data_IF_878540179842
#
_entry.id   IF_878540179842
#
_cell.length_a   1.000
_cell.length_b   1.000
_cell.length_c   1.000
_cell.angle_alpha   90.00
_cell.angle_beta   90.00
_cell.angle_gamma   90.00
#
_symmetry.space_group_name_H-M   'P 1'
#
loop_
_entity.id
_entity.type
_entity.pdbx_description
1 polymer ?
#
# COMPACT_ATOMS: atom_id res chain seq x y z
N UNK A 1 -6.98 -57.91 53.82
CA UNK A 1 -6.37 -57.13 53.82
C UNK A 1 -6.80 -56.57 52.55
N UNK A 2 -7.21 -55.53 52.38
CA UNK A 2 -8.02 -54.40 51.46
C UNK A 2 -6.44 -54.29 50.18
N UNK A 3 -6.41 -54.48 48.94
CA UNK A 3 -5.83 -53.57 47.79
C UNK A 3 -5.90 -52.55 47.03
N UNK A 4 -5.38 -51.42 47.64
CA UNK A 4 -5.56 -49.74 47.12
C UNK A 4 -5.60 -49.38 45.69
N UNK A 5 -6.33 -49.51 44.61
CA UNK A 5 -6.18 -49.03 43.18
C UNK A 5 -5.56 -47.76 43.34
N UNK A 6 -4.87 -47.13 42.51
CA UNK A 6 -4.41 -45.70 42.40
C UNK A 6 -4.88 -45.32 40.75
N UNK A 7 -6.24 -44.21 40.26
CA UNK A 7 -6.63 -44.17 39.31
C UNK A 7 -5.61 -42.80 39.19
N UNK A 8 -5.00 -43.25 38.06
CA UNK A 8 -4.22 -42.32 37.33
C UNK A 8 -5.22 -41.01 36.32
N UNK A 9 -5.68 -39.45 36.88
CA UNK A 9 -5.94 -38.57 35.86
C UNK A 9 -4.85 -37.94 35.00
N UNK A 10 -5.31 -38.50 33.76
CA UNK A 10 -4.52 -37.44 32.49
C UNK A 10 -5.58 -36.26 32.19
N UNK A 11 -4.87 -35.36 32.78
CA UNK A 11 -5.43 -33.76 32.02
C UNK A 11 -5.24 -33.31 30.69
N UNK A 12 -5.63 -33.94 29.98
CA UNK A 12 -5.52 -33.11 28.31
C UNK A 12 -5.56 -31.56 28.69
N UNK A 13 -5.03 -30.43 28.32
CA UNK A 13 -5.03 -29.36 28.06
C UNK A 13 -5.49 -29.08 26.84
N UNK A 14 -6.99 -28.45 26.68
CA UNK A 14 -7.20 -28.32 25.12
C UNK A 14 -6.51 -26.79 25.34
N UNK A 15 -6.13 -26.64 24.07
CA UNK A 15 -5.10 -25.35 23.98
C UNK A 15 -6.29 -24.68 23.20
N UNK A 16 -6.33 -23.31 23.55
CA UNK A 16 -7.42 -22.20 22.99
C UNK A 16 -7.17 -22.32 21.60
N UNK A 17 -7.89 -22.22 20.80
CA UNK A 17 -7.78 -21.97 18.94
C UNK A 17 -6.87 -21.13 18.90
N UNK A 18 -6.06 -21.17 18.54
CA UNK A 18 -5.21 -19.79 18.01
C UNK A 18 -5.51 -19.11 16.83
N UNK A 19 -6.21 -18.09 17.34
CA UNK A 19 -6.56 -17.42 16.61
C UNK A 19 -5.70 -16.75 15.32
N UNK A 20 -5.87 -17.59 14.37
CA UNK A 20 -4.81 -17.02 13.44
C UNK A 20 -4.76 -15.80 12.93
N UNK A 21 -3.79 -14.99 13.51
CA UNK A 21 -3.14 -13.42 13.26
C UNK A 21 -3.63 -13.32 11.67
N UNK A 22 -4.77 -12.69 10.70
CA UNK A 22 -5.19 -12.42 9.74
C UNK A 22 -3.59 -11.82 9.23
N UNK A 23 -3.12 -12.40 8.42
CA UNK A 23 -1.36 -12.13 7.94
C UNK A 23 -2.00 -10.59 7.45
N UNK A 24 -1.62 -9.05 7.68
CA UNK A 24 -1.87 -8.40 6.69
C UNK A 24 -1.05 -8.39 5.90
N UNK A 25 -1.62 -8.44 4.43
CA UNK A 25 -0.36 -8.01 3.05
C UNK A 25 0.07 -7.13 3.23
N UNK A 26 1.74 -6.79 3.57
CA UNK A 26 2.79 -5.49 3.61
C UNK A 26 2.22 -4.48 2.60
N UNK A 27 2.36 -5.13 1.41
CA UNK A 27 2.47 -4.96 -0.11
C UNK A 27 0.91 -3.88 -0.41
N UNK A 28 -0.20 -4.36 -0.20
CA UNK A 28 -1.66 -3.58 -0.19
C UNK A 28 -2.06 -3.31 0.95
N UNK A 29 -1.63 -3.52 2.27
CA UNK A 29 -1.87 -2.53 3.09
C UNK A 29 -3.44 -2.59 3.76
N UNK A 30 -3.72 -1.65 4.51
CA UNK A 30 -4.82 -2.43 4.82
C UNK A 30 -5.16 -1.06 6.15
N UNK A 31 -6.21 -0.30 6.58
CA UNK A 31 -6.97 0.50 7.55
C UNK A 31 -8.48 0.46 7.36
N UNK A 32 -9.35 1.16 8.64
CA UNK A 32 -10.46 1.35 8.85
C UNK A 32 -10.94 2.43 7.31
N UNK A 33 -9.54 3.65 6.96
CA UNK A 33 -10.03 4.29 6.09
C UNK A 33 -9.33 3.89 4.56
N UNK A 34 -9.52 2.82 4.48
CA UNK A 34 -8.63 2.41 3.38
C UNK A 34 -9.02 0.68 3.97
N UNK A 35 -10.00 0.23 2.97
CA UNK A 35 -9.98 -1.07 3.09
C UNK A 35 -9.70 -1.39 1.57
N UNK A 36 -8.25 -2.83 1.93
CA UNK A 36 -7.61 -3.17 0.85
C UNK A 36 -8.29 -4.27 0.04
N UNK A 37 -8.44 -3.69 -1.49
CA UNK A 37 -9.05 -4.45 -2.25
C UNK A 37 -8.44 -4.97 -3.62
N UNK A 38 -8.46 -6.22 -4.03
CA UNK A 38 -7.43 -6.63 -5.61
C UNK A 38 -8.42 -7.49 -6.16
N UNK A 39 -8.82 -6.97 -7.61
CA UNK A 39 -9.16 -7.85 -8.55
C UNK A 39 -8.80 -6.91 -9.80
N UNK A 40 -9.39 -7.86 -11.02
CA UNK A 40 -8.76 -7.15 -12.28
C UNK A 40 -8.42 -6.12 -13.02
N UNK A 41 -9.79 -5.49 -12.23
CA UNK A 41 -9.92 -4.50 -12.39
C UNK A 41 -10.13 -2.89 -11.33
N UNK A 42 -9.38 -3.50 -10.35
CA UNK A 42 -9.12 -2.36 -9.06
C UNK A 42 -8.18 -2.63 -8.29
N UNK A 43 -6.90 -2.26 -7.90
CA UNK A 43 -6.16 -2.32 -6.42
C UNK A 43 -6.85 -0.87 -5.49
N UNK A 44 -6.97 -1.30 -4.26
CA UNK A 44 -6.87 0.01 -3.52
C UNK A 44 -6.06 -0.85 -2.40
N UNK A 45 -5.75 0.26 -1.77
CA UNK A 45 -4.33 -0.29 -1.05
C UNK A 45 -3.63 0.89 -0.39
N UNK A 46 -3.33 0.92 0.71
CA UNK A 46 -2.24 1.76 1.64
C UNK A 46 -0.76 1.73 1.87
N UNK A 47 -0.27 0.26 1.27
CA UNK A 47 0.78 -0.69 1.82
C UNK A 47 1.60 -0.25 1.28
N UNK A 48 2.93 -0.72 1.69
CA UNK A 48 4.30 -0.57 1.05
C UNK A 48 4.72 -0.25 -0.76
N UNK A 49 3.65 -1.04 -1.22
CA UNK A 49 4.01 -1.62 -2.42
C UNK A 49 5.01 -2.47 -3.29
N UNK A 50 5.61 -2.39 -4.09
CA UNK A 50 6.25 -3.09 -4.54
C UNK A 50 6.91 -2.90 -6.03
N UNK A 51 7.65 -3.78 -6.81
CA UNK A 51 8.07 -3.34 -8.23
C UNK A 51 7.18 -4.46 -8.94
N UNK A 52 6.70 -5.61 -8.24
CA UNK A 52 5.70 -6.77 -9.22
C UNK A 52 4.98 -6.18 -10.15
N UNK A 53 3.92 -4.93 -10.28
CA UNK A 53 3.00 -4.91 -10.89
C UNK A 53 3.06 -2.97 -10.87
N UNK A 54 1.71 -3.03 -12.03
CA UNK A 54 1.91 -1.56 -11.53
C UNK A 54 1.01 -0.86 -10.65
N UNK A 55 -0.07 -1.10 -10.18
CA UNK A 55 -0.57 -1.19 -8.63
C UNK A 55 0.49 -1.26 -7.90
N UNK A 56 1.41 -1.96 -7.91
CA UNK A 56 2.42 -2.04 -6.72
C UNK A 56 3.21 -0.99 -6.65
N UNK A 57 3.84 -1.16 -8.21
CA UNK A 57 4.94 0.26 -7.82
C UNK A 57 3.99 1.21 -7.61
N UNK A 58 3.00 1.78 -8.08
CA UNK A 58 2.13 2.86 -8.17
C UNK A 58 1.84 3.23 -6.07
N UNK A 59 1.30 2.03 -5.18
CA UNK A 59 1.37 2.10 -3.56
C UNK A 59 2.64 2.17 -3.74
N UNK A 60 4.00 2.02 -4.42
CA UNK A 60 5.52 2.43 -3.30
C UNK A 60 5.61 3.72 -3.10
N UNK A 61 5.52 4.15 -4.39
CA UNK A 61 5.63 5.73 -4.49
C UNK A 61 4.35 6.68 -3.54
N UNK A 62 3.36 5.86 -3.71
CA UNK A 62 2.18 6.68 -2.79
C UNK A 62 3.05 6.79 -1.19
N UNK A 63 3.48 5.58 -0.75
CA UNK A 63 3.92 4.99 0.52
C UNK A 63 5.27 5.52 0.99
N UNK A 64 5.92 5.76 0.05
CA UNK A 64 7.22 6.83 -0.14
C UNK A 64 6.84 8.34 0.26
N UNK A 65 5.69 8.73 -0.46
CA UNK A 65 4.99 9.80 -0.16
C UNK A 65 4.75 10.23 1.04
N UNK A 66 3.53 9.41 1.64
CA UNK A 66 2.74 9.39 2.57
C UNK A 66 3.56 8.68 3.95
N UNK A 67 4.16 7.89 4.11
CA UNK A 67 4.33 7.11 5.21
C UNK A 67 6.09 7.29 5.21
N UNK A 68 6.61 7.04 4.18
CA UNK A 68 8.31 7.25 4.36
C UNK A 68 8.74 8.43 4.61
N UNK A 69 7.87 9.39 3.99
CA UNK A 69 8.37 10.50 3.34
C UNK A 69 9.30 10.98 2.89
N UNK A 70 9.88 10.13 2.27
CA UNK A 70 10.85 10.51 1.86
C UNK A 70 10.52 10.85 -0.15
N UNK A 71 11.38 11.68 -0.74
CA UNK A 71 11.61 12.43 -2.01
C UNK A 71 12.23 11.27 -2.72
N UNK A 72 13.43 11.01 -2.31
CA UNK A 72 14.49 9.69 -2.85
C UNK A 72 13.58 8.64 -2.85
N UNK A 73 12.90 7.86 -2.04
CA UNK A 73 12.29 6.59 -1.94
C UNK A 73 11.41 6.75 -3.27
N UNK A 74 11.00 7.91 -3.05
CA UNK A 74 9.54 8.30 -4.35
C UNK A 74 10.52 7.86 -5.49
N UNK A 75 11.16 9.00 -5.87
CA UNK A 75 12.37 8.16 -7.10
C UNK A 75 12.87 6.75 -7.22
N UNK A 76 13.16 6.24 -6.42
CA UNK A 76 13.84 5.14 -6.75
C UNK A 76 12.73 3.94 -7.28
N UNK A 77 11.50 4.06 -7.26
CA UNK A 77 10.61 3.28 -7.98
C UNK A 77 10.19 3.98 -9.51
N UNK A 78 11.27 5.01 -9.80
CA UNK A 78 10.99 5.49 -11.51
C UNK A 78 11.55 5.32 -12.38
N UNK A 79 11.79 5.49 -13.38
CA UNK A 79 12.64 5.09 -14.13
C UNK A 79 13.47 6.52 -14.37
N UNK A 80 14.94 6.36 -14.35
CA UNK A 80 15.74 7.60 -14.12
C UNK A 80 15.17 9.16 -15.39
N UNK A 81 14.84 8.89 -16.30
CA UNK A 81 14.01 9.75 -16.92
C UNK A 81 12.76 10.06 -16.68
N UNK A 82 12.20 9.19 -16.05
CA UNK A 82 10.66 9.36 -15.74
C UNK A 82 10.31 11.23 -15.84
N UNK A 83 9.27 10.95 -16.43
CA UNK A 83 8.77 12.67 -16.78
C UNK A 83 7.45 12.00 -15.62
N UNK A 84 8.36 12.71 -14.06
CA UNK A 84 8.08 12.45 -12.65
C UNK A 84 8.80 13.85 -12.41
N UNK A 85 7.84 14.37 -11.20
CA UNK A 85 8.91 15.94 -10.41
C UNK A 85 10.18 15.32 -9.74
N UNK A 86 11.07 16.40 -9.54
CA UNK A 86 12.75 15.76 -8.92
C UNK A 86 12.28 15.63 -7.54
N UNK A 87 13.69 15.08 -6.74
CA UNK A 87 13.33 14.90 -5.49
C UNK A 87 12.89 15.93 -4.56
N UNK A 88 13.68 17.38 -4.72
CA UNK A 88 13.42 18.00 -3.86
C UNK A 88 11.70 18.91 -4.24
N UNK A 89 11.60 18.62 -5.21
CA UNK A 89 9.95 18.87 -5.79
C UNK A 89 8.94 17.85 -5.13
N UNK A 90 9.37 16.93 -4.74
CA UNK A 90 8.49 15.48 -4.73
C UNK A 90 8.69 15.90 -2.41
N UNK A 91 9.44 16.35 -2.16
CA UNK A 91 10.09 16.76 -0.80
C UNK A 91 9.48 17.84 -0.39
N UNK A 92 9.25 18.78 -1.16
CA UNK A 92 8.58 20.30 -0.87
C UNK A 92 7.18 19.87 -0.76
N UNK A 93 6.54 18.96 -2.04
CA UNK A 93 5.05 18.63 -1.29
C UNK A 93 5.05 17.71 -0.29
N UNK A 94 5.64 16.77 -0.26
CA UNK A 94 5.74 15.72 1.53
C UNK A 94 5.20 16.68 2.61
N UNK A 95 6.68 18.13 2.45
CA UNK A 95 6.45 18.50 3.61
C UNK A 95 5.16 19.57 3.46
N UNK A 96 4.64 20.45 2.64
CA UNK A 96 2.93 20.40 2.46
C UNK A 96 1.94 19.64 3.18
N UNK A 97 2.03 18.71 3.35
CA UNK A 97 1.35 17.30 3.76
C UNK A 97 1.67 17.37 5.26
N UNK A 98 0.55 17.53 6.50
CA UNK A 98 0.60 17.26 7.67
C UNK A 98 0.87 16.40 8.29
N UNK A 99 2.12 15.87 9.18
CA UNK A 99 2.34 14.91 9.71
C UNK A 99 1.08 13.83 10.53
N UNK A 100 0.98 12.57 10.55
CA UNK A 100 -0.48 11.84 10.36
C UNK A 100 -1.69 11.85 9.74
N UNK A 101 -1.34 12.31 8.41
CA UNK A 101 -1.97 12.61 7.37
C UNK A 101 -2.72 10.69 7.02
N UNK A 102 -3.35 10.21 6.71
CA UNK A 102 -3.83 8.92 5.87
C UNK A 102 -3.78 8.94 4.73
N UNK A 103 -3.52 7.95 4.13
CA UNK A 103 -3.77 7.98 2.28
C UNK A 103 -4.42 6.81 2.06
N UNK A 104 -5.31 6.80 0.98
CA UNK A 104 -5.76 5.74 0.46
C UNK A 104 -5.26 5.62 -0.94
N UNK A 105 -4.94 4.98 -1.73
CA UNK A 105 -4.63 4.48 -2.83
C UNK A 105 -5.90 3.89 -3.95
N UNK A 106 -6.39 4.64 -5.06
CA UNK A 106 -7.11 3.73 -5.76
C UNK A 106 -6.59 3.50 -7.21
N UNK A 107 -6.60 2.20 -7.82
CA UNK A 107 -5.82 2.31 -8.76
C UNK A 107 -6.56 1.50 -9.75
N UNK A 108 -6.87 2.12 -10.93
CA UNK A 108 -7.65 1.22 -12.28
C UNK A 108 -7.07 1.14 -13.20
N UNK A 109 -6.74 0.23 -13.77
CA UNK A 109 -6.34 0.07 -15.37
C UNK A 109 -7.08 0.89 -16.59
N UNK A 110 -6.43 1.36 -17.54
CA UNK A 110 -7.31 2.15 -18.60
C UNK A 110 -7.12 1.35 -19.54
N UNK A 111 -7.65 1.45 -20.77
CA UNK A 111 -7.68 0.16 -21.87
C UNK A 111 -6.03 0.78 -23.01
N UNK A 112 -5.35 2.00 -22.77
CA UNK A 112 -4.56 2.57 -23.23
C UNK A 112 -3.11 2.32 -22.42
N UNK A 113 -3.41 1.38 -21.44
CA UNK A 113 -2.14 0.69 -20.50
C UNK A 113 -1.65 1.65 -19.23
N UNK A 114 -2.28 2.61 -19.60
CA UNK A 114 -2.28 3.64 -18.26
C UNK A 114 -3.19 3.32 -16.36
N UNK A 115 -2.68 3.84 -15.73
CA UNK A 115 -3.66 3.51 -14.22
C UNK A 115 -4.45 5.24 -14.11
N UNK A 116 -5.63 4.76 -14.07
CA UNK A 116 -6.34 6.05 -13.12
C UNK A 116 -6.01 5.80 -11.78
N UNK A 117 -5.61 6.56 -11.27
CA UNK A 117 -5.18 6.69 -9.73
C UNK A 117 -6.02 8.03 -8.79
N UNK A 118 -6.75 7.63 -8.52
CA UNK A 118 -7.35 8.59 -7.35
C UNK A 118 -6.60 8.23 -5.46
N UNK A 119 -6.38 9.37 -4.95
CA UNK A 119 -5.53 8.92 -3.92
C UNK A 119 -6.72 10.02 -2.99
N UNK A 120 -6.94 9.31 -2.12
CA UNK A 120 -7.75 10.26 -0.92
C UNK A 120 -6.83 10.43 0.50
N UNK A 121 -6.43 11.88 0.83
CA UNK A 121 -5.87 12.12 1.77
C UNK A 121 -6.99 12.57 3.23
N UNK A 122 -6.54 12.19 4.01
CA UNK A 122 -7.36 12.36 5.36
C UNK A 122 -6.29 13.08 6.15
N UNK A 123 -6.45 14.39 6.46
CA UNK A 123 -5.44 14.45 7.26
C UNK A 123 -6.14 15.30 9.02
N UNK A 124 -5.37 15.56 9.83
CA UNK A 124 -5.84 15.68 11.14
C UNK A 124 -6.53 17.40 10.87
N UNK A 125 -7.44 17.38 11.84
CA UNK A 125 -8.48 17.96 11.58
C UNK A 125 -9.83 17.96 10.49
N UNK A 126 -9.70 16.55 9.57
CA UNK A 126 -11.30 16.14 9.34
C UNK A 126 -10.90 16.63 7.75
N UNK A 127 -9.77 17.46 7.60
CA UNK A 127 -9.93 17.88 5.56
C UNK A 127 -9.42 16.63 5.09
N UNK A 128 -11.01 16.11 4.26
CA UNK A 128 -10.69 15.24 3.22
C UNK A 128 -9.77 15.87 1.98
N UNK A 129 -8.72 15.53 1.29
CA UNK A 129 -8.31 15.84 0.20
C UNK A 129 -8.70 14.50 -1.02
N UNK A 130 -9.02 14.74 -2.36
CA UNK A 130 -8.67 13.99 -3.51
C UNK A 130 -8.12 14.47 -4.61
N UNK A 131 -7.18 13.86 -4.99
CA UNK A 131 -6.17 13.90 -5.56
C UNK A 131 -6.53 12.96 -6.89
N UNK A 132 -6.26 12.86 -8.47
CA UNK A 132 -6.56 12.64 -9.51
C UNK A 132 -5.15 12.67 -10.15
N UNK A 133 -4.47 11.71 -10.83
CA UNK A 133 -3.40 11.21 -11.91
C UNK A 133 -3.72 10.46 -12.73
N UNK A 134 -3.01 10.72 -14.09
CA UNK A 134 -2.63 9.45 -15.05
C UNK A 134 -1.37 8.82 -14.29
N UNK A 135 -0.97 7.43 -14.46
CA UNK A 135 0.55 7.39 -14.12
C UNK A 135 0.56 5.52 -15.36
N UNK A 136 2.14 6.17 -15.95
CA UNK A 136 2.51 5.38 -16.92
C UNK A 136 3.62 4.23 -16.64
N UNK A 137 3.74 2.74 -16.53
CA UNK A 137 4.86 2.05 -15.99
C UNK A 137 5.52 1.72 -17.10
N UNK A 138 7.02 0.96 -16.80
CA UNK A 138 7.45 0.40 -18.12
C UNK A 138 6.62 -0.82 -18.39
N UNK A 139 6.72 -1.42 -19.74
CA UNK A 139 6.46 -2.54 -20.16
C UNK A 139 7.13 -3.72 -20.05
N UNK A 140 7.02 -4.93 -20.06
CA UNK A 140 8.35 -5.99 -20.63
C UNK A 140 8.58 -6.61 -19.47
N UNK A 141 9.27 -7.78 -19.38
CA UNK A 141 10.18 -8.22 -18.16
C UNK A 141 10.67 -7.85 -17.14
N UNK A 142 10.64 -8.38 -15.58
CA UNK A 142 11.17 -7.08 -14.85
C UNK A 142 10.49 -6.73 -14.00
N UNK A 143 11.42 -6.11 -13.06
CA UNK A 143 10.75 -5.44 -12.21
C UNK A 143 9.65 -3.63 -12.67
N UNK A 144 8.47 -3.57 -12.33
CA UNK A 144 8.37 -2.65 -13.38
C UNK A 144 8.42 -0.88 -12.00
N UNK A 145 8.53 0.32 -13.00
CA UNK A 145 9.07 1.55 -12.61
C UNK A 145 8.07 2.23 -12.97
N UNK A 146 7.89 3.23 -12.55
CA UNK A 146 6.93 4.41 -13.18
C UNK A 146 8.01 5.42 -13.94
N UNK A 147 7.44 5.52 -15.35
CA UNK A 147 7.73 6.50 -16.23
C UNK A 147 7.21 7.83 -16.15
N UNK A 148 5.47 7.81 -15.75
CA UNK A 148 5.16 9.28 -15.99
C UNK A 148 3.89 9.47 -15.15
N UNK A 149 3.89 10.66 -14.80
CA UNK A 149 2.71 10.34 -13.74
C UNK A 149 2.44 11.91 -14.35
N UNK A 150 0.68 12.47 -14.86
CA UNK A 150 0.32 13.52 -15.59
C UNK A 150 -0.92 13.58 -14.93
N UNK A 151 -1.37 14.61 -14.93
CA UNK A 151 -2.88 15.20 -14.69
C UNK A 151 -3.89 14.48 -15.26
N UNK A 152 -4.94 14.20 -15.14
CA UNK A 152 -5.98 13.60 -16.19
C UNK A 152 -6.56 15.00 -17.04
N UNK A 153 -6.46 14.02 -18.69
CA UNK A 153 -6.78 14.97 -19.42
C UNK A 153 -8.27 15.40 -20.06
#
# INVERSE_FOLDING_TARGET
>A
MAAVAVVLVYTAAASPPRQSATYVDPVLGGAPSCQPTRNDQLVRGNGTGSTASGPDVILAFQYAYYVSRSGADARAVTTPDAAVPSIDVISAGINSVPAGTQHCVLVTPMADGRFDVVITEIRPASAIRTYRQFVTVTAGPGPVSIAKIAPPT
#
